data_IF_578789688193
#
_entry.id   IF_578789688193
#
_cell.length_a   1.000
_cell.length_b   1.000
_cell.length_c   1.000
_cell.angle_alpha   90.00
_cell.angle_beta   90.00
_cell.angle_gamma   90.00
#
_symmetry.space_group_name_H-M   'P 1'
#
loop_
_entity.id
_entity.type
_entity.pdbx_description
1 polymer ?
#
# COMPACT_ATOMS: atom_id res chain seq x y z
N UNK A 1 53.01 29.13 28.66
CA UNK A 1 51.22 28.86 29.49
C UNK A 1 50.35 29.32 28.52
N UNK A 2 49.06 29.00 27.82
CA UNK A 2 48.00 29.42 27.05
C UNK A 2 47.08 29.36 27.89
N UNK A 3 45.97 30.10 28.52
CA UNK A 3 45.09 29.30 29.09
C UNK A 3 43.99 29.45 28.75
N UNK A 4 43.33 28.09 29.63
CA UNK A 4 42.60 26.86 29.09
C UNK A 4 40.99 27.47 29.22
N UNK A 5 41.05 28.58 28.88
CA UNK A 5 39.73 29.72 28.87
C UNK A 5 39.20 29.89 27.20
N UNK A 6 39.93 29.83 26.37
CA UNK A 6 39.84 29.83 24.87
C UNK A 6 39.03 29.02 24.29
N UNK A 7 39.40 27.50 24.45
CA UNK A 7 38.60 26.37 23.57
C UNK A 7 37.07 26.58 24.53
N UNK A 8 36.92 26.90 25.32
CA UNK A 8 35.15 26.34 25.97
C UNK A 8 34.43 27.59 25.14
N UNK A 9 34.58 28.74 24.21
CA UNK A 9 33.64 29.49 23.37
C UNK A 9 33.69 28.89 22.03
N UNK A 10 34.46 28.13 21.30
CA UNK A 10 34.92 28.17 20.14
C UNK A 10 33.66 26.72 19.55
N UNK A 11 33.89 25.68 20.72
CA UNK A 11 32.58 24.30 20.80
C UNK A 11 31.24 24.62 20.52
N UNK A 12 30.82 25.24 21.02
CA UNK A 12 29.42 25.43 21.34
C UNK A 12 28.23 25.96 20.12
N UNK A 13 29.03 26.62 18.75
CA UNK A 13 28.47 26.82 17.97
C UNK A 13 27.93 25.76 16.74
N UNK A 14 29.00 25.19 16.64
CA UNK A 14 29.39 23.96 15.65
C UNK A 14 28.86 22.76 15.56
N UNK A 15 28.24 22.44 17.23
CA UNK A 15 26.97 20.88 17.73
C UNK A 15 25.87 21.78 17.23
N UNK A 16 25.62 22.65 17.13
CA UNK A 16 23.87 23.44 16.83
C UNK A 16 23.49 23.24 15.42
N UNK A 17 24.84 23.02 14.72
CA UNK A 17 24.38 23.38 12.82
C UNK A 17 24.22 21.72 12.59
N UNK A 18 24.23 20.71 13.14
CA UNK A 18 24.04 19.43 12.46
C UNK A 18 22.76 18.88 12.71
N UNK A 19 22.09 19.29 13.39
CA UNK A 19 19.90 19.25 14.37
C UNK A 19 19.35 19.25 13.42
N UNK A 20 19.01 20.19 12.24
CA UNK A 20 17.97 20.43 11.15
C UNK A 20 17.92 19.17 10.42
N UNK A 21 18.93 18.72 9.97
CA UNK A 21 18.89 17.79 8.94
C UNK A 21 17.78 15.90 8.97
N UNK A 22 17.77 15.66 10.27
CA UNK A 22 17.11 14.36 10.77
C UNK A 22 15.31 14.37 10.08
N UNK A 23 14.27 15.52 9.90
CA UNK A 23 13.11 15.60 10.20
C UNK A 23 12.61 15.36 9.25
N UNK A 24 12.97 15.24 7.80
CA UNK A 24 12.50 15.71 6.04
C UNK A 24 12.06 14.22 6.01
N UNK A 25 11.76 13.35 6.68
CA UNK A 25 11.34 11.44 6.20
C UNK A 25 9.67 11.63 6.05
N UNK A 26 8.86 12.20 7.71
CA UNK A 26 7.55 12.05 8.17
C UNK A 26 6.79 12.43 7.15
N UNK A 27 7.05 13.98 6.15
CA UNK A 27 5.84 14.16 6.22
C UNK A 27 5.12 13.22 4.32
N UNK A 28 6.15 12.72 3.90
CA UNK A 28 5.57 12.59 2.41
C UNK A 28 4.87 11.01 2.63
N UNK A 29 4.54 10.15 3.87
CA UNK A 29 3.67 9.27 4.03
C UNK A 29 2.36 9.68 4.22
N UNK A 30 2.86 11.06 4.94
CA UNK A 30 1.23 11.51 6.09
C UNK A 30 0.34 11.88 4.21
N UNK A 31 0.96 12.26 3.39
CA UNK A 31 0.36 12.96 2.09
C UNK A 31 0.07 11.86 1.25
N UNK A 32 0.76 10.66 1.36
CA UNK A 32 0.26 9.78 0.05
C UNK A 32 -1.37 9.38 -0.14
N UNK A 33 -1.46 8.80 -1.58
CA UNK A 33 -2.55 8.59 -2.38
C UNK A 33 -3.10 8.17 -1.22
N UNK A 34 -2.84 6.94 -1.25
CA UNK A 34 -3.48 5.57 -0.69
C UNK A 34 -4.36 5.99 0.55
N UNK A 35 -3.35 6.51 1.40
CA UNK A 35 -3.97 7.53 2.85
C UNK A 35 -4.92 8.19 2.34
N UNK A 36 -5.05 9.16 1.58
CA UNK A 36 -6.22 10.20 1.24
C UNK A 36 -7.42 9.19 0.62
N UNK A 37 -7.21 8.10 0.08
CA UNK A 37 -7.96 7.05 -0.48
C UNK A 37 -8.83 6.65 0.81
N UNK A 38 -7.92 6.01 1.65
CA UNK A 38 -8.51 5.26 2.92
C UNK A 38 -9.14 6.50 3.74
N UNK A 39 -8.94 7.68 3.61
CA UNK A 39 -9.46 8.40 4.87
C UNK A 39 -10.86 8.72 4.38
N UNK A 40 -11.30 8.77 3.41
CA UNK A 40 -12.13 9.13 2.29
C UNK A 40 -13.22 8.06 2.63
N UNK A 41 -12.79 6.68 2.48
CA UNK A 41 -13.33 5.96 2.42
C UNK A 41 -14.01 5.36 3.62
N UNK A 42 -12.98 5.60 4.47
CA UNK A 42 -13.52 5.15 5.86
C UNK A 42 -14.39 6.26 6.42
N UNK A 43 -14.13 6.83 5.95
CA UNK A 43 -15.29 8.48 6.28
C UNK A 43 -16.99 8.49 5.83
N UNK A 44 -16.77 7.71 4.90
CA UNK A 44 -18.12 7.83 3.87
C UNK A 44 -18.60 6.14 3.97
N UNK A 45 -17.99 5.09 4.41
CA UNK A 45 -18.46 3.95 4.12
C UNK A 45 -19.96 3.96 6.12
N UNK A 46 -20.71 3.27 5.75
CA UNK A 46 -21.77 3.18 6.83
C UNK A 46 -21.32 2.05 7.59
N UNK A 47 -20.27 0.79 7.00
CA UNK A 47 -19.77 -0.11 7.55
C UNK A 47 -18.70 0.40 8.67
N UNK A 48 -17.76 1.58 8.52
CA UNK A 48 -17.26 2.00 9.51
C UNK A 48 -17.09 2.70 10.14
N UNK A 49 -18.68 3.55 9.90
CA UNK A 49 -19.26 4.52 10.98
C UNK A 49 -20.14 3.60 11.94
N UNK A 50 -20.80 2.19 11.65
CA UNK A 50 -21.27 1.39 12.77
C UNK A 50 -20.04 1.01 13.43
N UNK A 51 -19.04 0.62 12.94
CA UNK A 51 -18.56 -0.06 13.70
C UNK A 51 -17.49 0.93 14.38
N UNK A 52 -17.02 2.24 14.63
CA UNK A 52 -15.99 3.24 15.05
C UNK A 52 -17.15 4.20 15.55
N UNK A 53 -18.30 4.47 15.53
CA UNK A 53 -19.24 5.28 15.87
C UNK A 53 -19.19 6.78 14.69
N UNK A 54 -19.97 7.83 14.70
CA UNK A 54 -19.78 9.35 14.87
C UNK A 54 -19.39 9.86 15.75
N UNK A 55 -18.53 11.26 16.26
CA UNK A 55 -17.43 11.30 14.34
C UNK A 55 -16.42 10.82 14.81
N UNK A 56 -15.65 10.44 13.29
CA UNK A 56 -14.79 9.67 13.21
C UNK A 56 -13.28 10.73 13.57
N UNK A 57 -12.09 10.53 14.26
CA UNK A 57 -11.02 11.40 14.09
C UNK A 57 -10.09 10.41 13.57
N UNK A 58 -9.16 10.99 12.61
CA UNK A 58 -7.61 10.96 12.95
C UNK A 58 -7.22 11.27 14.09
N UNK A 59 -6.15 10.34 14.38
CA UNK A 59 -5.02 10.70 15.54
C UNK A 59 -3.98 10.02 15.34
N UNK A 60 -3.19 11.23 15.83
CA UNK A 60 -1.52 10.10 15.27
C UNK A 60 -0.79 10.78 14.58
N UNK A 61 0.39 9.83 14.06
CA UNK A 61 1.15 9.52 13.16
C UNK A 61 0.77 8.84 11.88
N UNK A 62 0.71 8.94 11.10
CA UNK A 62 0.54 7.94 9.70
C UNK A 62 2.09 7.11 9.82
N UNK A 63 1.94 5.72 9.57
CA UNK A 63 3.26 5.01 9.71
C UNK A 63 2.93 4.26 8.55
N UNK A 64 4.05 3.49 8.08
CA UNK A 64 4.21 2.68 7.14
C UNK A 64 5.70 2.60 5.80
N UNK A 65 5.71 2.24 4.85
CA UNK A 65 6.56 2.09 3.86
C UNK A 65 5.45 2.82 1.98
N UNK A 66 6.52 3.02 1.49
CA UNK A 66 6.32 3.17 -0.17
C UNK A 66 7.45 3.03 -0.73
N UNK A 67 7.51 1.91 -1.57
CA UNK A 67 8.68 1.72 -2.25
C UNK A 67 8.02 2.51 -4.04
N UNK A 68 8.41 3.48 -4.28
CA UNK A 68 8.31 3.80 -6.05
C UNK A 68 8.77 3.22 -6.83
N UNK A 69 9.85 2.42 -6.69
CA UNK A 69 10.51 1.56 -7.82
C UNK A 69 9.46 0.65 -8.03
N UNK A 70 9.36 -0.31 -6.77
CA UNK A 70 8.54 -1.69 -6.72
C UNK A 70 7.01 -1.69 -7.23
N UNK A 71 6.63 -0.02 -7.00
CA UNK A 71 5.47 0.25 -6.91
C UNK A 71 3.95 -0.14 -5.85
N UNK A 72 5.00 -0.42 -4.58
CA UNK A 72 4.34 -1.19 -3.17
C UNK A 72 4.35 -0.09 -2.23
N UNK A 73 3.16 -0.32 -1.75
CA UNK A 73 2.91 0.59 -0.64
C UNK A 73 2.28 -0.04 0.88
N UNK A 74 2.53 0.10 1.95
CA UNK A 74 1.72 -0.19 2.75
C UNK A 74 1.57 0.62 4.04
N UNK A 75 0.46 1.05 4.70
CA UNK A 75 0.28 2.39 5.57
C UNK A 75 -0.53 1.67 7.08
N UNK A 76 -0.21 2.38 8.06
CA UNK A 76 -1.20 2.41 8.84
C UNK A 76 -1.74 3.24 9.72
N UNK A 77 -2.83 3.86 9.35
CA UNK A 77 -3.12 5.22 9.71
C UNK A 77 -4.04 5.25 11.18
N UNK A 78 -3.60 5.62 12.13
CA UNK A 78 -4.83 5.74 13.45
C UNK A 78 -5.89 6.48 13.49
N UNK A 79 -7.11 5.93 14.10
CA UNK A 79 -8.43 6.19 13.76
C UNK A 79 -9.05 6.25 15.26
N UNK A 80 -9.83 7.15 15.32
CA UNK A 80 -10.56 7.39 16.71
C UNK A 80 -11.74 7.52 16.64
N UNK A 81 -12.63 6.97 17.05
CA UNK A 81 -14.19 7.26 16.95
C UNK A 81 -14.83 6.55 18.51
N UNK A 82 -16.25 7.29 18.95
CA UNK A 82 -16.99 6.84 19.86
C UNK A 82 -17.06 5.67 20.79
N UNK A 83 -17.22 4.60 19.67
CA UNK A 83 -17.44 3.12 19.77
C UNK A 83 -15.78 2.93 20.02
N UNK A 84 -14.98 2.63 18.96
CA UNK A 84 -13.67 2.32 19.00
C UNK A 84 -12.48 2.80 18.36
N UNK A 85 -11.43 2.94 19.10
CA UNK A 85 -9.99 3.33 18.37
C UNK A 85 -9.72 2.05 17.81
N UNK A 86 -8.90 2.47 16.89
CA UNK A 86 -8.63 1.72 15.59
C UNK A 86 -7.48 2.00 14.67
N UNK A 87 -7.01 0.90 13.79
CA UNK A 87 -5.89 1.62 13.10
C UNK A 87 -6.45 0.62 11.39
N UNK A 88 -6.49 1.98 10.94
CA UNK A 88 -6.82 1.34 9.34
C UNK A 88 -5.07 1.24 8.36
N UNK A 89 -5.62 0.04 8.08
CA UNK A 89 -4.17 -0.68 7.44
C UNK A 89 -4.90 -0.73 5.59
N UNK A 90 -4.07 -0.21 4.88
CA UNK A 90 -4.23 0.46 3.75
C UNK A 90 -2.78 -0.22 3.07
N UNK A 91 -2.96 -0.88 2.03
CA UNK A 91 -2.13 -1.44 1.24
C UNK A 91 -2.33 -0.98 -0.50
N UNK A 92 -1.32 -1.15 -1.08
CA UNK A 92 -1.81 -0.84 -2.63
C UNK A 92 -0.66 -0.68 -3.55
N UNK A 93 -0.76 -0.93 -4.64
CA UNK A 93 0.08 -1.08 -5.80
C UNK A 93 -0.15 0.22 -6.47
N UNK A 94 0.61 0.33 -7.46
CA UNK A 94 1.23 1.48 -8.54
C UNK A 94 0.92 0.99 -10.04
N UNK A 95 -0.46 1.55 -10.55
CA UNK A 95 -0.27 1.33 -12.38
C UNK A 95 -0.31 2.34 -13.28
N UNK A 96 1.12 2.29 -13.95
CA UNK A 96 1.26 3.61 -14.46
C UNK A 96 1.49 4.49 -13.23
N UNK A 97 0.90 5.85 -13.70
CA UNK A 97 1.15 6.56 -12.51
C UNK A 97 0.37 6.70 -11.18
N UNK A 98 -0.63 5.55 -11.61
CA UNK A 98 -1.75 6.07 -10.70
C UNK A 98 -1.50 5.08 -9.47
N UNK A 99 -2.33 5.26 -8.19
CA UNK A 99 -1.83 4.09 -7.00
C UNK A 99 -3.17 3.51 -6.45
N UNK A 100 -3.32 1.97 -6.83
CA UNK A 100 -4.70 1.48 -6.46
C UNK A 100 -4.81 0.74 -4.91
N UNK A 101 -5.49 0.89 -4.21
CA UNK A 101 -5.60 0.02 -3.34
C UNK A 101 -6.21 -1.23 -3.28
N UNK A 102 -5.62 -2.35 -2.74
CA UNK A 102 -5.24 -3.31 -2.42
C UNK A 102 -5.94 -4.08 -1.45
N UNK A 103 -5.94 -3.38 -0.60
CA UNK A 103 -6.45 -4.02 1.02
C UNK A 103 -6.42 -2.67 1.79
N UNK A 104 -7.99 -2.75 2.28
CA UNK A 104 -8.35 -1.79 2.98
C UNK A 104 -9.21 -2.23 4.41
N UNK A 105 -8.64 -2.63 5.55
CA UNK A 105 -9.14 -2.82 6.85
C UNK A 105 -8.71 -2.25 8.04
N UNK A 106 -9.90 -2.23 8.72
CA UNK A 106 -9.95 -1.51 9.97
C UNK A 106 -9.48 -2.38 11.00
N UNK A 107 -8.80 -2.68 11.77
CA UNK A 107 -7.92 -3.18 13.22
C UNK A 107 -8.79 -2.52 14.23
N UNK A 108 -9.58 -3.16 15.28
CA UNK A 108 -9.72 -2.67 16.44
C UNK A 108 -8.40 -2.47 17.42
N UNK A 109 -7.95 -1.48 18.19
CA UNK A 109 -6.90 -1.35 19.47
C UNK A 109 -7.20 -2.55 20.01
N UNK A 110 -8.60 -3.43 20.20
CA UNK A 110 -8.98 -4.13 21.51
C UNK A 110 -10.19 -4.86 20.64
N UNK A 111 -9.72 -5.86 20.79
CA UNK A 111 -10.17 -7.27 20.15
C UNK A 111 -9.97 -7.92 18.88
N UNK A 112 -10.18 -9.07 18.26
CA UNK A 112 -9.46 -9.72 17.10
C UNK A 112 -10.53 -9.56 16.11
N UNK A 113 -11.60 -8.70 16.21
CA UNK A 113 -12.51 -8.51 14.96
C UNK A 113 -12.08 -7.98 14.05
N UNK A 114 -11.72 -7.82 12.80
CA UNK A 114 -11.53 -6.96 11.78
C UNK A 114 -12.99 -6.99 10.99
N UNK A 115 -12.18 -5.17 10.00
CA UNK A 115 -13.46 -5.02 9.35
C UNK A 115 -13.20 -4.65 7.85
N UNK A 116 -12.88 -5.37 6.98
CA UNK A 116 -12.44 -5.70 6.16
C UNK A 116 -13.28 -4.27 4.93
N UNK A 117 -12.74 -3.69 4.42
CA UNK A 117 -13.41 -2.58 3.08
C UNK A 117 -13.30 -2.35 1.67
N UNK A 118 -11.96 -3.56 1.54
CA UNK A 118 -11.68 -3.13 0.34
C UNK A 118 -12.86 -4.21 -0.71
N UNK A 119 -13.60 -4.72 -0.67
CA UNK A 119 -14.78 -4.70 -1.17
C UNK A 119 -15.44 -3.93 -1.49
N UNK A 120 -16.15 -2.77 -0.81
CA UNK A 120 -16.27 -1.50 -0.98
C UNK A 120 -16.23 -0.16 -1.63
N UNK A 121 -14.49 -0.44 -1.22
CA UNK A 121 -14.05 0.31 -2.02
C UNK A 121 -14.10 0.08 -3.82
N UNK A 122 -13.85 -1.05 -4.24
CA UNK A 122 -13.84 -1.73 -5.44
C UNK A 122 -15.12 -1.71 -5.83
N UNK A 123 -15.86 -1.67 -5.34
CA UNK A 123 -17.32 -1.19 -6.05
C UNK A 123 -18.10 -0.04 -6.01
N UNK A 124 -17.16 0.72 -5.83
CA UNK A 124 -17.66 2.44 -5.33
C UNK A 124 -16.49 2.63 -6.50
N UNK A 125 -15.13 2.63 -6.53
CA UNK A 125 -13.66 3.22 -7.36
C UNK A 125 -14.73 3.10 -9.11
N UNK A 126 -15.50 1.51 -9.15
CA UNK A 126 -15.95 0.89 -10.72
C UNK A 126 -14.51 0.28 -11.02
N UNK A 127 -13.28 -0.05 -10.40
CA UNK A 127 -12.09 -1.24 -10.39
C UNK A 127 -12.83 -2.66 -10.03
N UNK A 128 -13.70 -3.03 -10.68
CA UNK A 128 -14.48 -4.55 -10.33
C UNK A 128 -13.19 -5.23 -10.59
N UNK A 129 -12.08 -5.70 -9.22
CA UNK A 129 -11.33 -6.89 -9.61
C UNK A 129 -12.20 -8.29 -9.92
N UNK A 130 -11.70 -8.58 -11.21
CA UNK A 130 -12.57 -9.66 -11.66
C UNK A 130 -12.81 -11.05 -10.80
N UNK A 131 -13.87 -11.10 -10.19
CA UNK A 131 -13.98 -11.71 -9.30
C UNK A 131 -14.24 -13.16 -10.16
N UNK A 132 -13.62 -14.42 -9.36
CA UNK A 132 -13.65 -15.43 -9.98
C UNK A 132 -14.92 -16.17 -9.88
N UNK A 133 -15.96 -16.28 -10.72
CA UNK A 133 -17.07 -16.89 -10.20
C UNK A 133 -16.77 -18.20 -11.21
N UNK A 134 -16.78 -19.54 -10.43
CA UNK A 134 -16.64 -20.69 -10.95
C UNK A 134 -17.84 -21.08 -11.04
N UNK A 135 -18.99 -20.34 -11.53
CA UNK A 135 -19.82 -20.81 -11.95
C UNK A 135 -20.29 -19.50 -13.14
N UNK A 136 -19.81 -18.62 -13.51
CA UNK A 136 -19.84 -17.57 -14.76
C UNK A 136 -19.47 -18.53 -15.91
N UNK A 137 -20.60 -18.92 -16.79
CA UNK A 137 -19.79 -19.62 -18.11
C UNK A 137 -18.72 -18.43 -19.02
N UNK A 138 -18.03 -19.32 -19.15
CA UNK A 138 -16.92 -18.60 -19.75
C UNK A 138 -16.66 -17.96 -20.88
N UNK A 139 -17.04 -16.68 -20.96
CA UNK A 139 -17.17 -15.90 -22.29
C UNK A 139 -16.65 -16.24 -23.18
N UNK A 140 -17.30 -16.94 -24.23
CA UNK A 140 -16.91 -17.49 -25.42
C UNK A 140 -16.24 -16.49 -25.72
N UNK A 141 -14.75 -17.43 -26.13
CA UNK A 141 -13.63 -16.66 -26.55
C UNK A 141 -13.65 -16.07 -27.99
N UNK A 142 -13.28 -14.50 -28.14
CA UNK A 142 -13.53 -15.10 -30.00
C UNK A 142 -12.66 -15.18 -30.59
N UNK A 143 -13.88 -16.34 -31.09
CA UNK A 143 -13.13 -17.44 -32.35
C UNK A 143 -12.50 -16.45 -33.09
N UNK A 144 -11.04 -16.73 -33.18
CA UNK A 144 -10.26 -17.30 -34.82
C UNK A 144 -8.82 -16.29 -34.32
N UNK A 145 -8.17 -17.12 -33.77
CA UNK A 145 -7.09 -17.61 -34.27
C UNK A 145 -6.59 -18.60 -35.19
N UNK A 146 -5.80 -18.35 -35.99
CA UNK A 146 -5.73 -19.92 -36.69
C UNK A 146 -4.80 -20.55 -36.26
N UNK A 147 -5.19 -21.95 -36.87
CA UNK A 147 -4.14 -23.61 -35.79
C UNK A 147 -2.83 -22.53 -35.62
N UNK A 148 -1.86 -22.55 -35.00
CA UNK A 148 -0.91 -22.56 -34.92
C UNK A 148 -0.07 -23.72 -36.12
N UNK A 149 0.71 -22.92 -36.68
CA UNK A 149 1.28 -24.06 -37.82
C UNK A 149 1.82 -25.19 -37.11
N UNK A 150 1.73 -26.47 -37.44
CA UNK A 150 2.49 -27.49 -37.42
C UNK A 150 4.12 -27.56 -37.06
N UNK A 151 4.44 -27.18 -36.38
CA UNK A 151 6.07 -27.34 -36.51
C UNK A 151 6.64 -28.65 -36.12
N UNK A 152 6.70 -28.89 -37.27
CA UNK A 152 7.46 -30.33 -37.79
C UNK A 152 9.02 -30.21 -37.10
N UNK A 153 9.02 -30.80 -36.19
CA UNK A 153 10.41 -30.61 -35.31
C UNK A 153 10.92 -32.13 -36.35
N UNK A 154 11.73 -31.92 -37.38
CA UNK A 154 12.96 -32.93 -37.99
C UNK A 154 13.99 -32.76 -36.86
N UNK A 155 14.04 -34.11 -36.45
CA UNK A 155 14.76 -34.76 -35.23
C UNK A 155 16.55 -34.93 -36.51
N UNK A 156 17.44 -34.31 -36.24
CA UNK A 156 18.84 -34.45 -36.94
C UNK A 156 19.21 -35.83 -36.97
N UNK A 157 19.85 -36.70 -37.52
CA UNK A 157 20.27 -37.82 -37.77
C UNK A 157 21.03 -38.23 -36.70
N UNK A 158 21.24 -39.44 -36.10
CA UNK A 158 21.20 -40.06 -35.23
C UNK A 158 23.03 -39.84 -35.81
N UNK A 159 23.96 -39.75 -34.44
CA UNK A 159 25.52 -39.88 -34.46
C UNK A 159 25.71 -41.40 -34.82
N UNK A 160 26.42 -41.55 -35.49
CA UNK A 160 27.17 -42.73 -36.17
C UNK A 160 28.27 -43.33 -34.75
N UNK A 161 28.14 -44.31 -34.20
CA UNK A 161 28.88 -45.48 -33.45
C UNK A 161 29.20 -44.89 -31.85
N UNK A 162 28.33 -46.11 -31.54
CA UNK A 162 28.78 -47.07 -30.34
C UNK A 162 28.70 -48.28 -30.65
N UNK A 163 29.81 -48.80 -31.26
CA UNK A 163 30.02 -50.01 -30.64
C UNK A 163 30.81 -50.61 -29.63
#
# INVERSE_FOLDING_TARGET
>A
MLPRQVYRKLFAPVLFLCIPFVFSGCGRIANHPLVNMAKEEVAINNRSQTFLGEPITWKGTVTGRANEVDGIAAMQIPVVGPKAAATVIVEGKKFGDEWGVTLLEIRPTNGDEKLSLTADLAARSGVETPKFDPNATQPTSPKTAPPPAEITIELPPGLPGQE
#
